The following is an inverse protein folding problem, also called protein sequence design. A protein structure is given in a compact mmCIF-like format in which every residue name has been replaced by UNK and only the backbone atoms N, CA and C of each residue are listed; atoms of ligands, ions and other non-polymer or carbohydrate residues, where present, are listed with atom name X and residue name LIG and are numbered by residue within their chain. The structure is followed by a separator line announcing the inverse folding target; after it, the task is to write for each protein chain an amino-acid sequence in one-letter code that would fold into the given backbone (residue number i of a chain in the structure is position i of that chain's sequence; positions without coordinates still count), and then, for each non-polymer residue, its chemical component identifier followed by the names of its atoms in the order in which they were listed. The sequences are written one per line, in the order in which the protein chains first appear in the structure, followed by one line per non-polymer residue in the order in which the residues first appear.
data_IF_024773694237
#
_entry.id   IF_024773694237
#
_cell.length_a   1.000
_cell.length_b   1.000
_cell.length_c   1.000
_cell.angle_alpha   90.00
_cell.angle_beta   90.00
_cell.angle_gamma   90.00
#
_symmetry.space_group_name_H-M   'P 1'
#
loop_
_entity.id
_entity.type
_entity.pdbx_description
1 polymer ?
#
# COMPACT_ATOMS: atom_id res chain seq x y z
N UNK A 1 18.16 11.68 -18.96
CA UNK A 1 19.36 11.12 -18.27
C UNK A 1 18.98 10.10 -17.51
N UNK A 2 20.58 9.18 -17.45
CA UNK A 2 20.31 7.81 -17.06
C UNK A 2 20.57 7.73 -15.49
N UNK A 3 21.14 8.67 -15.03
CA UNK A 3 20.97 9.03 -13.56
C UNK A 3 19.44 8.99 -12.58
N UNK A 4 18.63 9.30 -13.95
CA UNK A 4 16.81 9.58 -13.07
C UNK A 4 16.62 8.62 -12.99
N UNK A 5 16.75 7.60 -14.04
CA UNK A 5 16.32 6.22 -14.19
C UNK A 5 17.23 5.55 -13.18
N UNK A 6 18.28 5.47 -12.63
CA UNK A 6 18.70 4.34 -11.63
C UNK A 6 18.58 4.57 -10.82
N UNK A 7 17.85 5.88 -10.41
CA UNK A 7 17.42 5.80 -9.08
C UNK A 7 16.05 5.55 -8.91
N UNK A 8 15.45 5.73 -10.22
CA UNK A 8 14.16 5.56 -9.85
C UNK A 8 13.96 3.76 -9.77
N UNK A 9 15.00 3.28 -10.37
CA UNK A 9 14.80 1.86 -10.29
C UNK A 9 15.17 1.30 -8.45
N UNK A 10 16.39 1.85 -7.85
CA UNK A 10 16.78 1.95 -6.98
C UNK A 10 16.05 2.25 -5.66
N UNK A 11 14.60 3.17 -6.08
CA UNK A 11 13.67 3.26 -5.00
C UNK A 11 12.45 2.34 -5.51
N UNK A 12 12.62 1.74 -6.16
CA UNK A 12 11.34 0.81 -6.47
C UNK A 12 11.70 -0.17 -6.03
N UNK A 13 13.39 -0.96 -6.23
CA UNK A 13 13.61 -1.68 -5.36
C UNK A 13 13.66 -1.86 -3.81
N UNK A 14 14.04 -0.98 -3.22
CA UNK A 14 14.19 -0.21 -1.69
C UNK A 14 12.73 -0.70 -1.13
N UNK A 15 11.66 -0.33 -1.89
CA UNK A 15 10.26 -0.43 -1.78
C UNK A 15 9.44 -1.80 -1.83
N UNK A 16 10.26 -2.96 -2.71
CA UNK A 16 9.87 -4.34 -3.07
C UNK A 16 10.47 -4.84 -1.76
N UNK A 17 12.15 -4.55 -1.71
CA UNK A 17 12.61 -4.97 -0.27
C UNK A 17 12.20 -5.08 1.17
N UNK A 18 11.76 -3.76 1.39
CA UNK A 18 10.60 -2.88 2.59
C UNK A 18 9.62 -4.40 2.64
N UNK A 19 8.48 -4.48 1.30
CA UNK A 19 7.25 -5.06 1.42
C UNK A 19 7.85 -6.60 1.69
N UNK A 20 8.84 -7.05 1.52
CA UNK A 20 9.70 -8.44 1.59
C UNK A 20 9.53 -8.87 2.83
N UNK A 21 10.44 -7.65 3.43
CA UNK A 21 11.17 -8.13 4.58
C UNK A 21 10.78 -7.28 5.79
N UNK A 22 9.24 -6.21 5.82
CA UNK A 22 8.62 -5.73 6.81
C UNK A 22 8.46 -6.84 8.23
N UNK A 23 8.15 -7.81 7.79
CA UNK A 23 7.72 -8.65 9.06
C UNK A 23 8.53 -9.10 9.47
N UNK A 24 9.97 -9.74 9.06
CA UNK A 24 11.33 -10.10 9.50
C UNK A 24 11.76 -9.07 10.35
N UNK A 25 12.58 -9.66 11.42
CA UNK A 25 13.65 -8.97 12.39
C UNK A 25 13.20 -7.82 13.26
N UNK A 26 12.00 -7.75 13.82
CA UNK A 26 11.22 -7.07 14.87
C UNK A 26 12.04 -6.95 15.91
N UNK A 27 12.62 -5.87 16.90
CA UNK A 27 12.58 -5.78 17.88
C UNK A 27 11.46 -5.94 19.10
N UNK A 28 11.98 -6.81 20.42
CA UNK A 28 11.08 -6.70 21.66
C UNK A 28 10.22 -5.79 21.75
N UNK A 29 8.87 -5.29 21.51
CA UNK A 29 7.89 -4.70 21.74
C UNK A 29 7.82 -3.47 20.66
N UNK A 30 8.32 -3.82 19.28
CA UNK A 30 8.11 -3.34 18.04
C UNK A 30 6.39 -3.58 17.84
N UNK A 31 5.88 -2.50 17.66
CA UNK A 31 4.60 -2.39 17.14
C UNK A 31 4.06 -2.75 15.46
N UNK A 32 4.76 -1.51 15.12
CA UNK A 32 4.79 -0.50 13.69
C UNK A 32 6.50 -1.00 13.27
N UNK A 33 6.32 -0.98 11.98
CA UNK A 33 7.74 -0.81 11.12
C UNK A 33 7.38 0.24 9.93
N UNK A 34 8.19 1.00 10.04
CA UNK A 34 7.44 2.16 8.43
C UNK A 34 8.38 2.48 7.58
N UNK A 35 8.12 2.51 6.55
CA UNK A 35 9.18 2.85 5.52
C UNK A 35 8.63 4.22 5.06
N UNK A 36 9.29 5.20 4.45
CA UNK A 36 9.05 6.57 4.13
C UNK A 36 9.34 6.56 2.63
N UNK A 37 8.59 7.23 1.79
CA UNK A 37 8.21 7.22 0.27
C UNK A 37 8.74 7.83 -0.09
N UNK A 38 7.88 9.52 0.59
CA UNK A 38 8.56 11.17 0.08
C UNK A 38 7.56 11.68 0.65
N UNK A 39 7.43 13.02 0.61
CA UNK A 39 6.99 14.19 1.26
C UNK A 39 5.22 14.46 0.56
N UNK A 40 5.35 13.45 -0.40
CA UNK A 40 3.69 13.50 -0.71
C UNK A 40 2.89 12.37 -0.59
N UNK A 41 3.29 11.27 -0.74
CA UNK A 41 2.41 9.97 -0.21
C UNK A 41 3.03 9.46 1.30
N UNK A 42 4.19 9.88 1.72
CA UNK A 42 3.98 9.69 3.41
C UNK A 42 5.46 8.62 3.52
N UNK A 43 4.68 7.78 4.50
CA UNK A 43 5.21 6.59 5.19
C UNK A 43 3.97 5.27 4.53
N UNK A 44 4.42 3.88 4.39
CA UNK A 44 4.18 2.91 4.55
C UNK A 44 4.31 2.09 5.92
N UNK A 45 2.80 1.46 6.63
CA UNK A 45 3.23 0.99 7.77
C UNK A 45 3.06 -0.43 8.21
N UNK A 46 3.95 -1.19 8.14
CA UNK A 46 4.24 -2.97 8.71
C UNK A 46 3.17 -2.89 10.50
N UNK A 47 2.55 -3.25 10.59
CA UNK A 47 1.72 -3.33 11.79
C UNK A 47 1.47 -4.75 12.50
N UNK A 48 2.02 -4.80 13.51
CA UNK A 48 2.14 -6.17 14.14
C UNK A 48 1.17 -6.02 15.60
N UNK A 49 0.17 -6.71 15.19
CA UNK A 49 -1.18 -6.91 16.31
C UNK A 49 -1.63 -8.41 16.35
N UNK A 50 -2.09 -8.55 17.75
CA UNK A 50 -1.95 -9.97 17.76
C UNK A 50 -1.70 -11.39 17.17
N UNK A 51 -0.47 -10.97 16.93
CA UNK A 51 0.57 -11.81 16.64
C UNK A 51 0.45 -12.14 14.87
N UNK A 52 0.14 -11.40 14.05
CA UNK A 52 -0.45 -11.20 13.12
C UNK A 52 0.03 -9.33 12.46
N UNK A 53 0.71 -9.83 10.80
CA UNK A 53 1.14 -8.72 10.48
C UNK A 53 0.11 -7.84 9.15
N UNK A 54 -0.48 -6.55 9.58
CA UNK A 54 -1.22 -6.02 8.98
C UNK A 54 -0.85 -4.83 7.59
N UNK A 55 -1.28 -4.09 7.06
CA UNK A 55 -1.13 -3.19 6.20
C UNK A 55 -2.46 -2.82 5.88
N UNK A 56 -2.18 -1.19 6.23
CA UNK A 56 -3.89 -1.00 5.28
C UNK A 56 -3.79 -0.81 4.21
N UNK A 57 -5.70 -0.28 3.25
CA UNK A 57 -5.77 -0.32 2.35
C UNK A 57 -4.99 1.08 1.62
N UNK A 58 -4.79 2.23 2.60
CA UNK A 58 -4.03 3.46 2.32
C UNK A 58 -2.70 3.73 2.20
N UNK A 59 -2.19 2.48 2.91
CA UNK A 59 -0.39 2.01 2.64
C UNK A 59 -0.58 1.55 1.52
N UNK A 60 -1.09 0.28 1.26
CA UNK A 60 -0.89 -0.08 -0.17
C UNK A 60 -1.04 0.62 -1.21
N UNK A 61 -2.32 1.33 -1.21
CA UNK A 61 -2.40 2.65 -2.30
C UNK A 61 -1.09 3.24 -2.57
N UNK A 62 -0.55 3.59 -1.17
CA UNK A 62 0.33 5.00 -1.61
C UNK A 62 1.77 3.87 -1.79
N UNK A 63 1.87 2.76 -1.86
CA UNK A 63 3.13 1.69 -2.64
C UNK A 63 3.48 1.84 -4.06
N UNK A 64 1.06 1.58 -4.46
CA UNK A 64 1.13 1.05 -5.34
C UNK A 64 1.39 2.42 -6.47
N UNK A 65 0.93 3.45 -6.10
CA UNK A 65 0.88 4.88 -6.82
C UNK A 65 2.52 5.42 -6.55
N UNK A 66 3.49 5.04 -5.70
CA UNK A 66 4.90 5.23 -5.62
C UNK A 66 5.42 4.45 -6.52
N UNK A 67 5.10 3.51 -6.70
CA UNK A 67 6.22 2.36 -7.59
C UNK A 67 5.53 2.71 -8.86
N UNK A 68 4.12 3.17 -9.21
CA UNK A 68 3.82 3.70 -10.72
C UNK A 68 4.58 5.24 -11.11
N UNK A 69 4.48 6.16 -10.30
CA UNK A 69 5.36 7.29 -10.87
C UNK A 69 7.05 6.67 -10.90
N UNK A 70 7.48 6.39 -10.09
CA UNK A 70 8.83 5.91 -10.48
C UNK A 70 8.85 4.80 -11.72
N UNK A 71 8.14 3.82 -11.90
CA UNK A 71 8.35 3.31 -12.93
C UNK A 71 7.84 3.85 -14.54
N UNK A 72 7.94 5.46 -14.37
CA UNK A 72 7.27 6.50 -15.54
C UNK A 72 6.84 7.16 -15.96
N UNK A 73 5.63 6.64 -15.43
CA UNK A 73 4.22 6.68 -15.59
C UNK A 73 3.71 7.81 -14.89
N UNK A 74 2.63 8.62 -15.56
CA UNK A 74 2.16 10.21 -15.24
C UNK A 74 0.65 9.68 -14.17
N UNK A 75 0.49 10.42 -13.27
CA UNK A 75 -1.01 9.94 -12.66
C UNK A 75 -1.84 11.02 -13.51
N UNK A 76 -2.18 11.19 -14.42
CA UNK A 76 -3.09 11.85 -14.95
C UNK A 76 -3.95 12.87 -14.04
N UNK A 77 -5.10 11.46 -12.97
CA UNK A 77 -6.26 11.37 -12.33
C UNK A 77 -5.69 10.63 -11.36
N UNK A 78 -5.68 11.22 -10.14
CA UNK A 78 -5.30 10.66 -9.16
C UNK A 78 -6.07 10.32 -8.29
N UNK A 79 -7.19 10.71 -7.92
CA UNK A 79 -8.19 10.18 -7.74
C UNK A 79 -9.12 8.88 -8.02
N UNK A 80 -9.08 8.67 -9.43
CA UNK A 80 -9.45 7.22 -10.38
C UNK A 80 -8.27 6.51 -9.90
N UNK A 81 -7.29 6.70 -10.07
CA UNK A 81 -6.22 5.20 -9.49
C UNK A 81 -6.35 5.04 -8.50
N UNK A 82 -6.74 5.76 -7.11
CA UNK A 82 -6.47 5.55 -6.06
C UNK A 82 -8.05 4.52 -5.78
N UNK A 83 -9.10 5.10 -6.68
CA UNK A 83 -10.35 4.05 -6.23
C UNK A 83 -10.37 2.67 -7.48
N UNK A 84 -9.60 2.55 -8.47
CA UNK A 84 -9.30 1.83 -9.09
C UNK A 84 -8.23 0.91 -8.58
N UNK A 85 -7.19 1.09 -7.64
CA UNK A 85 -6.55 0.00 -6.84
C UNK A 85 -7.68 -0.33 -5.38
N UNK A 86 -8.27 0.72 -4.94
CA UNK A 86 -9.40 0.16 -4.16
C UNK A 86 -10.40 -0.85 -4.58
N UNK A 87 -10.81 -1.06 -6.10
CA UNK A 87 -11.42 -2.08 -6.41
C UNK A 87 -10.84 -2.83 -6.36
N UNK A 88 -9.62 -3.16 -7.18
CA UNK A 88 -8.83 -4.80 -6.66
C UNK A 88 -8.90 -5.34 -5.64
N UNK A 89 -8.63 -4.31 -4.48
CA UNK A 89 -8.38 -4.42 -3.03
C UNK A 89 -9.78 -5.15 -2.69
N UNK A 90 -10.85 -5.28 -3.48
CA UNK A 90 -12.39 -5.84 -3.25
C UNK A 90 -12.40 -7.20 -3.10
N UNK A 91 -11.37 -8.02 -4.25
CA UNK A 91 -11.06 -9.37 -4.27
C UNK A 91 -10.46 -10.03 -3.03
N UNK A 92 -9.76 -9.47 -2.28
CA UNK A 92 -9.20 -10.23 -1.65
C UNK A 92 -10.52 -9.95 -0.20
N UNK A 93 -10.93 -11.87 0.47
CA UNK A 93 -11.86 -12.01 1.17
C UNK A 93 -11.75 -11.76 2.91
N UNK A 94 -12.57 -10.85 3.64
CA UNK A 94 -12.87 -10.59 5.22
C UNK A 94 -12.71 -12.17 5.41
N UNK A 95 -11.45 -12.63 6.60
CA UNK A 95 -11.21 -13.68 6.97
C UNK A 95 -10.29 -14.58 6.65
N UNK A 96 -10.05 -14.69 5.35
CA UNK A 96 -8.63 -15.03 4.45
C UNK A 96 -7.53 -14.12 4.35
N UNK A 97 -7.94 -12.97 3.17
CA UNK A 97 -6.93 -11.82 3.46
C UNK A 97 -7.24 -10.53 3.89
N UNK A 98 -8.43 -10.74 4.56
CA UNK A 98 -8.27 -9.19 5.32
C UNK A 98 -9.04 -9.27 7.09
N UNK A 99 -8.93 -8.51 7.50
CA UNK A 99 -10.17 -8.50 8.71
C UNK A 99 -11.01 -7.36 8.45
N UNK A 100 -12.16 -6.95 9.01
CA UNK A 100 -12.97 -5.76 8.82
C UNK A 100 -13.22 -5.27 10.25
N UNK A 101 -12.16 -4.19 10.60
CA UNK A 101 -12.43 -3.54 11.48
C UNK A 101 -13.43 -2.48 11.71
N UNK A 102 -14.34 -2.88 13.14
CA UNK A 102 -15.91 -2.44 12.68
C UNK A 102 -15.51 -0.57 13.61
N UNK A 103 -16.22 0.24 13.71
CA UNK A 103 -15.69 1.61 14.55
C UNK A 103 -15.52 1.30 16.08
N UNK A 104 -14.41 1.83 16.57
CA UNK A 104 -14.39 1.98 17.63
C UNK A 104 -13.80 0.65 18.54
N UNK A 105 -13.18 -0.35 17.62
CA UNK A 105 -12.27 -1.37 17.86
C UNK A 105 -11.38 -0.80 18.38
N UNK A 106 -10.50 -1.57 19.03
CA UNK A 106 -9.21 -1.07 19.81
C UNK A 106 -8.03 -1.46 18.62
N UNK A 107 -8.26 -2.22 17.98
CA UNK A 107 -7.11 -1.85 16.99
C UNK A 107 -7.24 -1.32 15.42
N UNK A 108 -8.88 -0.34 15.21
CA UNK A 108 -8.76 0.67 14.63
C UNK A 108 -8.05 2.07 15.65
N UNK A 109 -8.90 1.94 16.72
CA UNK A 109 -8.25 3.26 17.29
C UNK A 109 -6.43 2.87 17.45
N UNK A 110 -6.27 2.04 17.40
CA UNK A 110 -4.56 1.95 17.51
C UNK A 110 -4.26 2.25 16.15
N UNK A 111 -4.46 2.02 15.19
CA UNK A 111 -4.19 2.13 13.50
C UNK A 111 -4.37 3.96 13.54
N UNK A 112 -5.62 4.35 14.22
CA UNK A 112 -5.92 5.90 13.91
C UNK A 112 -4.88 6.41 14.94
N UNK A 113 -4.51 6.03 16.26
CA UNK A 113 -3.29 6.74 17.09
C UNK A 113 -2.21 6.83 16.52
N UNK A 114 -2.06 6.09 15.68
CA UNK A 114 -0.72 5.58 14.86
C UNK A 114 -0.58 6.15 13.55
N UNK A 115 -1.50 7.43 13.41
CA UNK A 115 -1.86 7.61 12.24
C UNK A 115 -1.62 6.86 10.83
N UNK A 116 -2.08 5.90 10.85
CA UNK A 116 -2.04 4.35 9.60
C UNK A 116 -3.40 4.69 8.87
N UNK A 117 -4.41 4.89 9.60
CA UNK A 117 -5.81 5.78 9.41
C UNK A 117 -6.15 7.06 9.37
N UNK A 118 -7.16 7.56 8.58
CA UNK A 118 -7.29 9.26 8.92
C UNK A 118 -8.67 8.80 9.10
N UNK A 119 -9.49 7.98 9.17
CA UNK A 119 -11.06 7.71 9.76
C UNK A 119 -11.09 6.63 10.59
N UNK A 120 -11.85 6.74 11.33
CA UNK A 120 -12.26 5.41 12.50
C UNK A 120 -13.53 4.95 12.24
N UNK A 121 -13.91 5.45 10.78
CA UNK A 121 -15.30 4.71 10.09
C UNK A 121 -14.95 3.12 9.92
N UNK A 122 -15.74 2.11 9.98
CA UNK A 122 -15.81 0.76 9.58
C UNK A 122 -14.08 0.99 8.47
N UNK A 123 -13.32 -0.21 9.10
CA UNK A 123 -12.12 -0.33 7.74
C UNK A 123 -11.80 -1.68 7.68
N UNK A 124 -11.45 -2.13 6.22
CA UNK A 124 -11.01 -3.30 6.08
C UNK A 124 -9.25 -3.08 5.69
N UNK A 125 -8.73 -4.10 6.82
CA UNK A 125 -7.50 -4.10 7.34
C UNK A 125 -6.94 -5.55 6.51
N UNK A 126 -5.72 -5.56 5.87
CA UNK A 126 -5.25 -6.62 5.10
C UNK A 126 -3.90 -7.27 5.67
N UNK A 127 -4.26 -8.56 5.80
CA UNK A 127 -3.04 -9.73 6.57
C UNK A 127 -1.73 -9.27 5.27
N UNK A 128 -0.79 -8.95 5.76
CA UNK A 128 0.62 -8.49 4.97
C UNK A 128 0.84 -9.21 4.11
N UNK A 129 0.89 -10.73 4.24
CA UNK A 129 1.45 -11.73 3.46
C UNK A 129 0.26 -12.06 2.34
N UNK A 130 -0.80 -11.30 2.20
CA UNK A 130 -2.00 -11.80 1.45
C UNK A 130 -2.13 -10.71 0.38
N UNK A 131 -1.27 -9.58 0.83
CA UNK A 131 -1.89 -8.30 0.02
C UNK A 131 -0.40 -8.90 -2.06
N UNK A 132 -1.11 -9.07 -2.95
CA UNK A 132 -0.40 -9.33 -3.92
C UNK A 132 -0.07 -7.87 -4.51
N UNK A 133 1.20 -7.35 -4.12
CA UNK A 133 1.43 -6.14 -4.37
C UNK A 133 1.93 -5.88 -6.03
N UNK A 134 2.48 -7.59 -6.42
CA UNK A 134 3.04 -7.41 -8.04
C UNK A 134 1.78 -7.36 -9.06
N UNK A 135 0.95 -7.89 -8.53
CA UNK A 135 -0.50 -7.78 -9.34
C UNK A 135 -1.08 -6.41 -9.07
N UNK A 136 -1.66 -6.10 -8.07
CA UNK A 136 -1.92 -4.79 -8.30
C UNK A 136 -1.14 -3.69 -9.07
N UNK A 137 0.03 -3.73 -8.68
CA UNK A 137 0.42 -2.78 -10.21
C UNK A 137 0.71 -3.42 -11.55
N UNK A 138 0.54 -4.64 -11.52
CA UNK A 138 -0.02 -5.23 -13.00
C UNK A 138 -1.34 -4.70 -13.77
N UNK A 139 -2.68 -5.17 -12.93
CA UNK A 139 -3.44 -4.57 -13.40
C UNK A 139 -3.92 -2.76 -13.13
N UNK A 140 -3.41 -2.17 -11.97
CA UNK A 140 -2.98 -0.42 -12.61
C UNK A 140 -1.82 0.06 -13.62
N UNK A 141 -1.41 -1.01 -14.11
CA UNK A 141 -1.02 -0.49 -15.59
C UNK A 141 -1.60 -0.79 -16.97
N UNK A 142 -2.31 -2.38 -16.82
CA UNK A 142 -3.24 -2.47 -17.68
C UNK A 142 -4.11 -1.36 -18.05
N UNK A 143 -4.51 -0.69 -16.93
CA UNK A 143 -5.63 -0.05 -17.56
C UNK A 143 -5.18 1.35 -17.22
N UNK A 144 -3.72 1.60 -17.03
CA UNK A 144 -3.12 3.26 -17.41
C UNK A 144 -3.36 2.64 -19.05
N UNK A 145 -3.18 1.96 -19.62
CA UNK A 145 -2.57 1.60 -20.59
C UNK A 145 -3.89 1.28 -21.58
N UNK A 146 -4.92 0.77 -21.25
CA UNK A 146 -6.19 0.66 -21.79
C UNK A 146 -7.07 2.15 -22.60
N UNK A 147 -6.32 3.20 -20.91
CA UNK A 147 -7.36 4.44 -21.09
C UNK A 147 -6.28 5.37 -22.49
N UNK A 148 -4.97 5.15 -22.20
CA UNK A 148 -3.98 6.06 -23.50
C UNK A 148 -4.21 5.35 -24.60
N UNK A 149 -4.65 4.12 -24.86
CA UNK A 149 -5.00 3.42 -26.25
C UNK A 149 -6.32 4.15 -26.19
N UNK A 150 -7.86 4.42 -25.50
CA UNK A 150 -9.17 4.44 -25.94
C UNK A 150 -8.75 5.88 -25.93
N UNK A 151 -7.83 6.96 -25.75
CA UNK A 151 -7.63 8.32 -26.11
C UNK A 151 -7.27 8.37 -26.96
N UNK A 152 -6.62 7.74 -27.81
CA UNK A 152 -6.30 7.74 -29.54
C UNK A 152 -7.56 7.25 -29.87
#
# INVERSE_FOLDING_TARGET
PAESVEESLRLIDDLKFFLATAPANWQENQIIRRYYLNNQEGFISCIFWKNIYYITGTDIVRAISYKFKHFGRELSDQKKFEEGVFSDLRSLKCGTDAVLEMPKSDFLKFLHKNSCLRTQKKQKVFFWFSVPHDKLFSDALERDLKKELSNQ
#
